data_IF_812298230679
#
_entry.id   IF_812298230679
#
_cell.length_a   1.000
_cell.length_b   1.000
_cell.length_c   1.000
_cell.angle_alpha   90.00
_cell.angle_beta   90.00
_cell.angle_gamma   90.00
#
_symmetry.space_group_name_H-M   'P 1'
#
loop_
_entity.id
_entity.type
_entity.pdbx_description
1 polymer ?
#
# COMPACT_ATOMS: atom_id res chain seq x y z
N UNK A 1 14.11 27.08 -2.62
CA UNK A 1 13.04 27.97 -3.44
C UNK A 1 14.11 27.67 -4.95
N UNK A 2 13.82 26.72 -5.48
CA UNK A 2 14.62 25.94 -6.93
C UNK A 2 14.15 27.55 -7.67
N UNK A 3 14.99 28.10 -8.21
CA UNK A 3 14.59 29.30 -9.36
C UNK A 3 14.63 29.17 -10.81
N UNK A 4 13.17 28.29 -11.16
CA UNK A 4 12.46 27.96 -12.55
C UNK A 4 11.26 28.42 -12.42
N UNK A 5 11.50 29.66 -13.51
CA UNK A 5 10.32 30.26 -13.51
C UNK A 5 9.40 29.24 -13.74
N UNK A 6 7.87 29.79 -13.52
CA UNK A 6 6.32 28.89 -13.46
C UNK A 6 5.99 28.34 -15.01
N UNK A 7 6.63 29.60 -16.36
CA UNK A 7 6.32 29.57 -17.06
C UNK A 7 7.44 28.23 -18.03
N UNK A 8 8.64 28.13 -17.65
CA UNK A 8 9.22 26.78 -18.32
C UNK A 8 8.42 25.24 -18.16
N UNK A 9 7.38 25.34 -17.16
CA UNK A 9 7.09 23.62 -16.88
C UNK A 9 5.89 23.91 -17.84
N UNK A 10 4.90 24.64 -18.30
CA UNK A 10 4.29 24.41 -19.09
C UNK A 10 3.83 24.42 -20.98
N UNK A 11 5.52 24.92 -21.61
CA UNK A 11 6.20 24.08 -22.67
C UNK A 11 6.21 22.66 -23.07
N UNK A 12 5.75 21.80 -21.49
CA UNK A 12 6.22 20.28 -21.77
C UNK A 12 4.97 19.51 -21.84
N UNK A 13 3.95 20.47 -20.69
CA UNK A 13 2.57 19.87 -20.44
C UNK A 13 1.48 20.37 -21.23
N UNK A 14 0.49 19.56 -22.08
CA UNK A 14 -0.35 20.10 -22.80
C UNK A 14 -1.45 21.04 -22.16
N UNK A 15 -1.56 20.55 -20.61
CA UNK A 15 -2.55 21.86 -19.88
C UNK A 15 -2.44 21.66 -18.11
N UNK A 16 -2.90 21.95 -17.51
CA UNK A 16 -2.40 22.09 -15.64
C UNK A 16 -2.59 20.51 -15.69
N UNK A 17 -3.85 19.73 -15.95
CA UNK A 17 -4.07 18.41 -15.59
C UNK A 17 -3.00 17.52 -15.56
N UNK A 18 -2.25 17.42 -17.22
CA UNK A 18 -1.37 17.00 -17.69
C UNK A 18 0.01 16.93 -16.58
N UNK A 19 0.41 18.49 -16.36
CA UNK A 19 1.59 18.44 -15.49
C UNK A 19 0.68 17.70 -13.70
N UNK A 20 -0.01 18.06 -13.57
CA UNK A 20 -0.47 17.44 -12.07
C UNK A 20 -0.76 16.21 -12.35
N UNK A 21 -1.11 15.23 -13.55
CA UNK A 21 -0.92 14.05 -13.63
C UNK A 21 0.30 13.27 -13.11
N UNK A 22 1.31 14.22 -14.01
CA UNK A 22 2.90 13.66 -13.90
C UNK A 22 3.76 13.86 -12.54
N UNK A 23 2.90 14.99 -11.62
CA UNK A 23 3.48 15.06 -10.47
C UNK A 23 3.14 13.79 -9.53
N UNK A 24 1.56 13.35 -9.69
CA UNK A 24 0.98 12.28 -9.47
C UNK A 24 1.60 11.55 -9.47
N UNK A 25 2.07 10.74 -10.76
CA UNK A 25 2.21 9.47 -11.48
C UNK A 25 3.96 9.35 -10.46
N UNK A 26 5.07 10.29 -10.48
CA UNK A 26 5.67 10.55 -9.82
C UNK A 26 5.84 10.53 -8.08
N UNK A 27 5.28 11.09 -7.58
CA UNK A 27 4.97 10.60 -6.32
C UNK A 27 4.08 9.04 -6.03
N UNK A 28 3.44 8.45 -6.66
CA UNK A 28 3.00 7.55 -6.75
C UNK A 28 4.19 6.37 -6.77
N UNK A 29 5.31 6.19 -7.81
CA UNK A 29 6.79 6.16 -8.38
C UNK A 29 7.36 6.01 -7.02
N UNK A 30 7.40 6.94 -6.26
CA UNK A 30 8.22 7.28 -5.34
C UNK A 30 7.98 6.23 -3.76
N UNK A 31 6.70 6.48 -3.68
CA UNK A 31 6.05 5.13 -2.82
C UNK A 31 5.86 3.93 -2.96
N UNK A 32 6.26 2.90 -4.73
CA UNK A 32 6.26 1.87 -4.86
C UNK A 32 7.74 1.94 -4.18
N UNK A 33 8.67 2.64 -4.79
CA UNK A 33 10.18 2.51 -3.68
C UNK A 33 10.26 2.34 -2.58
N UNK A 34 9.39 2.42 -2.03
CA UNK A 34 9.20 2.78 -0.33
C UNK A 34 8.62 1.69 0.46
N UNK A 35 8.12 1.20 -0.61
CA UNK A 35 7.13 -0.33 -0.09
C UNK A 35 7.81 -1.14 -0.83
N UNK A 36 8.47 -1.46 -2.07
CA UNK A 36 9.72 -2.58 -2.28
C UNK A 36 11.12 -2.62 -1.43
N UNK A 37 11.02 -1.60 -0.74
CA UNK A 37 12.38 -1.40 -0.08
C UNK A 37 11.80 -2.57 1.31
N UNK A 38 10.98 -1.91 1.72
CA UNK A 38 9.96 -2.67 2.82
C UNK A 38 10.33 -4.24 2.70
N UNK A 39 9.31 -4.61 2.01
CA UNK A 39 9.02 -5.51 1.05
C UNK A 39 10.48 -6.94 1.08
N UNK A 40 11.40 -6.12 0.32
CA UNK A 40 13.03 -6.95 -0.02
C UNK A 40 13.69 -7.08 1.30
N UNK A 41 13.06 -6.10 2.56
CA UNK A 41 14.11 -6.14 3.86
C UNK A 41 13.60 -7.60 4.70
N UNK A 42 12.27 -8.45 4.29
CA UNK A 42 11.68 -9.63 4.84
C UNK A 42 12.70 -10.54 4.07
N UNK A 43 13.23 -11.35 5.39
CA UNK A 43 13.84 -12.07 5.15
C UNK A 43 13.80 -13.23 4.10
N UNK A 44 14.87 -13.53 3.37
CA UNK A 44 14.25 -14.83 2.50
C UNK A 44 14.41 -16.21 2.65
N UNK A 45 15.12 -16.53 3.79
CA UNK A 45 14.83 -17.87 4.21
C UNK A 45 14.24 -18.16 5.38
N UNK A 46 12.54 -17.41 5.06
CA UNK A 46 11.33 -17.60 6.00
C UNK A 46 10.71 -18.96 4.82
N UNK A 47 10.01 -19.77 5.19
CA UNK A 47 9.10 -20.56 4.77
C UNK A 47 8.28 -19.94 4.03
N UNK A 48 7.42 -20.41 2.95
CA UNK A 48 6.51 -19.89 2.19
C UNK A 48 5.40 -19.14 2.45
N UNK A 49 4.60 -19.52 3.05
CA UNK A 49 3.69 -18.87 3.54
C UNK A 49 3.88 -17.58 4.63
N UNK A 50 4.50 -17.90 5.68
CA UNK A 50 5.33 -16.92 6.68
C UNK A 50 5.96 -15.85 5.93
N UNK A 51 6.27 -16.05 4.78
CA UNK A 51 7.33 -14.75 4.07
C UNK A 51 6.10 -14.11 3.34
N UNK A 52 5.01 -14.67 2.54
CA UNK A 52 3.96 -14.48 2.26
C UNK A 52 3.40 -13.20 2.79
N UNK A 53 3.16 -13.74 3.79
CA UNK A 53 2.13 -12.69 5.01
C UNK A 53 3.30 -11.98 5.37
N UNK A 54 4.17 -12.04 6.15
CA UNK A 54 5.48 -10.77 6.03
C UNK A 54 5.50 -9.93 5.04
N UNK A 55 5.49 -9.62 3.74
CA UNK A 55 5.44 -9.26 2.66
C UNK A 55 4.59 -8.78 2.41
N UNK A 56 3.38 -9.02 2.51
CA UNK A 56 1.79 -8.57 2.56
C UNK A 56 2.12 -7.26 3.69
N UNK A 57 2.69 -8.03 4.94
CA UNK A 57 2.51 -6.81 5.84
C UNK A 57 3.58 -5.39 5.45
N UNK A 58 4.79 -6.08 4.94
CA UNK A 58 5.51 -5.03 4.79
C UNK A 58 4.65 -4.01 3.40
N UNK A 59 3.94 -4.37 2.84
CA UNK A 59 3.59 -3.17 2.14
C UNK A 59 2.82 -2.29 2.87
N UNK A 60 2.27 -2.96 3.46
CA UNK A 60 1.29 -1.84 5.05
C UNK A 60 1.97 -0.86 5.54
N UNK A 61 3.31 -1.51 6.05
CA UNK A 61 4.05 -0.73 6.92
C UNK A 61 4.82 0.82 6.05
N UNK A 62 4.66 -0.08 4.85
CA UNK A 62 6.13 0.79 3.96
C UNK A 62 4.82 1.98 3.05
N UNK A 63 4.20 1.96 3.12
CA UNK A 63 2.90 2.68 2.99
C UNK A 63 2.79 3.68 3.79
N UNK A 64 2.49 3.71 5.07
CA UNK A 64 2.57 4.40 6.02
C UNK A 64 3.49 4.85 6.57
N UNK A 65 4.66 4.59 6.36
CA UNK A 65 6.07 5.10 6.34
C UNK A 65 5.99 6.29 5.49
N UNK A 66 5.61 5.93 4.34
CA UNK A 66 6.04 6.54 3.23
C UNK A 66 5.27 8.05 3.41
N UNK A 67 3.77 7.77 3.80
CA UNK A 67 2.75 8.90 4.18
C UNK A 67 3.34 9.34 5.20
N UNK A 68 4.04 8.85 6.76
CA UNK A 68 5.06 10.14 7.48
C UNK A 68 6.07 10.57 6.91
N UNK A 69 7.21 9.86 6.58
CA UNK A 69 8.27 10.58 6.11
C UNK A 69 7.92 11.03 4.97
N UNK A 70 7.08 11.20 3.97
CA UNK A 70 6.92 12.16 2.49
C UNK A 70 5.54 12.96 2.69
N UNK A 71 5.11 13.68 4.09
CA UNK A 71 3.32 13.67 3.72
C UNK A 71 3.03 15.26 2.37
N UNK A 72 4.03 15.91 2.85
CA UNK A 72 3.76 16.64 1.01
C UNK A 72 3.73 15.93 -0.17
N UNK A 73 4.80 14.65 -0.65
CA UNK A 73 4.38 13.68 -1.61
C UNK A 73 2.83 13.00 -1.62
N UNK A 74 2.97 12.13 -0.12
CA UNK A 74 1.70 11.73 -0.25
C UNK A 74 0.44 12.20 -0.75
N UNK A 75 0.27 13.59 0.16
CA UNK A 75 -0.71 14.52 -0.42
C UNK A 75 -0.93 14.35 -1.95
N UNK A 76 0.27 14.37 -2.39
CA UNK A 76 0.82 14.74 -3.91
C UNK A 76 0.27 13.53 -4.62
N UNK A 77 0.15 12.21 -4.45
CA UNK A 77 0.29 10.94 -4.68
C UNK A 77 -1.35 10.76 -4.72
N UNK A 78 -1.90 11.61 -3.89
CA UNK A 78 -3.29 10.91 -3.47
C UNK A 78 -4.28 12.45 -3.85
N UNK A 79 -3.98 13.52 -4.06
CA UNK A 79 -4.52 14.61 -3.96
C UNK A 79 -5.71 14.59 -5.40
N UNK A 80 -5.65 14.17 -6.53
CA UNK A 80 -6.60 13.82 -7.37
C UNK A 80 -7.31 12.57 -6.83
N UNK A 81 -9.09 12.84 -7.48
CA UNK A 81 -9.68 10.93 -7.10
C UNK A 81 -8.45 10.14 -7.85
N UNK A 82 -8.32 9.52 -7.62
CA UNK A 82 -7.19 8.18 -8.03
C UNK A 82 -8.69 7.85 -9.03
N UNK A 83 -8.34 7.74 -10.27
CA UNK A 83 -9.06 6.81 -10.77
C UNK A 83 -8.58 5.67 -10.75
N UNK A 84 -9.12 4.17 -10.79
CA UNK A 84 -8.80 2.78 -10.00
C UNK A 84 -8.00 2.68 -11.83
N UNK A 85 -8.72 3.10 -12.81
CA UNK A 85 -8.38 2.57 -14.40
C UNK A 85 -6.43 3.32 -14.74
N UNK A 86 -6.39 3.98 -13.27
CA UNK A 86 -4.88 4.69 -13.69
C UNK A 86 -4.39 3.41 -12.46
N UNK A 87 -4.26 2.71 -11.52
CA UNK A 87 -3.70 2.34 -10.46
C UNK A 87 -2.61 1.40 -11.00
N UNK A 88 -2.74 1.12 -11.95
CA UNK A 88 -1.82 0.31 -12.79
C UNK A 88 -0.88 0.88 -13.72
N UNK A 89 -1.07 2.34 -14.24
CA UNK A 89 -0.62 2.81 -15.04
C UNK A 89 1.45 2.74 -14.78
N UNK A 90 1.83 2.44 -15.99
CA UNK A 90 3.62 2.47 -16.33
C UNK A 90 4.00 3.90 -15.60
N UNK A 91 3.32 4.60 -15.64
CA UNK A 91 4.25 6.22 -15.62
C UNK A 91 3.78 5.99 -13.85
N UNK A 92 3.34 5.06 -13.11
CA UNK A 92 3.28 5.29 -11.48
C UNK A 92 4.27 4.16 -11.22
N UNK A 93 4.85 3.83 -11.94
CA UNK A 93 5.50 2.49 -11.46
C UNK A 93 6.89 2.76 -10.96
N UNK A 94 7.05 2.50 -9.48
CA UNK A 94 8.75 2.85 -9.09
C UNK A 94 10.19 1.52 -9.84
N UNK A 95 11.25 2.12 -9.24
CA UNK A 95 12.48 1.60 -9.63
C UNK A 95 11.95 0.19 -10.63
N UNK A 96 11.35 -0.48 -9.40
CA UNK A 96 11.46 -2.13 -9.75
C UNK A 96 10.01 -2.40 -11.02
N UNK A 97 9.50 -1.18 -11.44
CA UNK A 97 8.32 -1.60 -12.78
C UNK A 97 6.77 -1.68 -12.01
N UNK A 98 6.79 -1.69 -10.84
CA UNK A 98 5.52 -2.03 -10.17
C UNK A 98 4.90 -0.63 -9.53
N UNK A 99 3.69 -0.22 -9.45
CA UNK A 99 3.04 0.91 -8.66
C UNK A 99 2.84 0.08 -7.55
N UNK A 100 2.61 1.19 -6.70
CA UNK A 100 1.77 0.84 -5.09
C UNK A 100 1.05 -0.63 -5.26
N UNK A 101 -0.14 -0.31 -5.66
CA UNK A 101 -1.29 -1.21 -6.23
C UNK A 101 -1.11 -1.94 -6.64
N UNK A 102 -0.12 -2.58 -7.92
CA UNK A 102 0.48 -3.55 -8.15
C UNK A 102 1.17 -4.48 -7.05
N UNK A 103 2.12 -3.96 -6.61
CA UNK A 103 2.79 -4.49 -5.11
C UNK A 103 1.67 -5.12 -4.42
N UNK A 104 0.40 -4.28 -3.52
CA UNK A 104 -0.31 -4.90 -3.01
C UNK A 104 -0.65 -6.11 -3.70
N UNK A 105 -1.38 -5.72 -5.17
CA UNK A 105 -1.64 -7.34 -5.59
C UNK A 105 -0.77 -8.11 -5.23
N UNK A 106 0.24 -8.00 -5.93
CA UNK A 106 1.26 -9.14 -5.78
C UNK A 106 1.48 -9.81 -4.60
N UNK A 107 1.54 -9.11 -3.09
CA UNK A 107 1.40 -9.62 -2.48
C UNK A 107 0.43 -10.35 -2.06
N UNK A 108 -0.57 -9.95 -1.95
CA UNK A 108 -2.21 -10.59 -1.87
C UNK A 108 -2.07 -12.34 -2.44
N UNK A 109 -1.70 -11.72 -4.13
CA UNK A 109 -1.48 -13.68 -5.18
C UNK A 109 -0.96 -14.38 -4.17
N UNK A 110 0.57 -13.23 -3.89
CA UNK A 110 1.21 -14.71 -2.79
C UNK A 110 0.91 -15.18 -1.78
N UNK A 111 0.03 -14.87 -0.99
CA UNK A 111 -0.85 -15.16 0.00
C UNK A 111 -1.86 -16.61 -0.37
N UNK A 112 -2.52 -16.14 -1.27
CA UNK A 112 -3.58 -17.15 -1.92
C UNK A 112 -2.66 -18.40 -2.49
N UNK A 113 -1.29 -18.13 -3.27
CA UNK A 113 -0.63 -19.31 -3.66
C UNK A 113 -0.02 -19.96 -2.36
N UNK A 114 0.62 -19.15 -1.43
CA UNK A 114 0.83 -20.02 -0.38
C UNK A 114 0.27 -20.60 0.58
N UNK A 115 -1.56 -20.45 0.31
CA UNK A 115 -2.36 -21.44 1.45
C UNK A 115 -2.48 -20.70 2.71
N UNK A 116 -1.85 -19.36 2.46
CA UNK A 116 -2.61 -18.53 3.88
C UNK A 116 -3.77 -17.44 3.58
N UNK A 117 -4.37 -17.39 2.55
CA UNK A 117 -5.31 -16.71 2.11
C UNK A 117 -6.35 -17.08 1.18
N UNK A 118 -7.61 -17.80 1.32
CA UNK A 118 -8.40 -18.93 0.51
C UNK A 118 -8.69 -17.72 -0.60
N UNK A 119 -8.65 -18.42 -1.92
CA UNK A 119 -9.23 -17.95 -3.35
C UNK A 119 -10.91 -16.86 -3.21
N UNK A 120 -11.51 -17.13 -2.31
CA UNK A 120 -12.58 -17.19 -2.19
C UNK A 120 -12.76 -15.28 -1.59
N UNK A 121 -11.10 -14.76 -0.92
CA UNK A 121 -11.54 -14.02 0.38
C UNK A 121 -10.79 -12.83 -0.79
N UNK A 122 -9.83 -13.20 -2.02
CA UNK A 122 -8.76 -12.21 -2.96
C UNK A 122 -9.83 -11.49 -3.49
N UNK A 123 -10.70 -11.74 -3.93
CA UNK A 123 -11.68 -10.53 -4.71
C UNK A 123 -11.93 -9.13 -3.91
N UNK A 124 -11.10 -7.69 -3.85
CA UNK A 124 -11.39 -7.01 -3.77
C UNK A 124 -10.89 -6.50 -2.41
N UNK A 125 -9.75 -7.99 -2.00
CA UNK A 125 -9.25 -7.65 -0.71
C UNK A 125 -7.92 -6.52 -1.01
N UNK A 126 -7.56 -5.75 -1.73
CA UNK A 126 -7.01 -4.44 -2.26
C UNK A 126 -7.61 -3.51 -1.58
N UNK A 127 -8.98 -3.36 -1.66
CA UNK A 127 -9.84 -2.25 -1.28
C UNK A 127 -10.23 -2.03 0.30
N UNK A 128 -9.96 -3.23 0.79
CA UNK A 128 -9.92 -3.20 2.40
C UNK A 128 -9.06 -3.01 3.15
N UNK A 129 -7.62 -3.60 2.25
CA UNK A 129 -6.13 -3.38 2.81
C UNK A 129 -6.29 -1.93 2.37
N UNK A 130 -5.98 -1.26 1.34
CA UNK A 130 -5.49 0.22 1.34
C UNK A 130 -6.59 1.06 2.08
N UNK A 131 -7.87 1.07 2.18
CA UNK A 131 -8.82 1.46 3.06
C UNK A 131 -8.32 1.61 4.77
N UNK A 132 -7.90 0.74 4.70
CA UNK A 132 -7.51 0.31 6.45
C UNK A 132 -5.94 1.19 6.58
N UNK A 133 -4.50 1.25 5.78
CA UNK A 133 -3.66 2.25 5.34
C UNK A 133 -3.77 3.41 4.96
N UNK A 134 -4.96 3.53 4.16
CA UNK A 134 -5.10 5.31 4.22
C UNK A 134 -5.81 5.83 4.59
N UNK A 135 -7.03 5.13 5.63
CA UNK A 135 -8.13 5.73 6.26
C UNK A 135 -6.70 6.39 7.70
N UNK A 136 -5.92 5.20 8.00
CA UNK A 136 -4.93 5.71 9.45
C UNK A 136 -4.23 7.09 8.93
N UNK A 137 -3.37 6.59 7.80
CA UNK A 137 -2.34 8.15 7.27
C UNK A 137 -3.20 9.35 6.88
N UNK A 138 -4.49 9.22 6.62
CA UNK A 138 -5.18 10.81 6.36
C UNK A 138 -5.44 10.86 8.00
N UNK A 139 -6.25 10.05 8.76
CA UNK A 139 -6.16 10.49 10.65
C UNK A 139 -4.97 11.07 11.18
N UNK A 140 -3.78 10.63 10.57
CA UNK A 140 -2.98 11.18 10.57
C UNK A 140 -2.22 12.28 10.72
N UNK A 141 -2.18 12.71 9.31
CA UNK A 141 -1.52 13.69 8.36
C UNK A 141 -3.02 14.67 8.64
N UNK A 142 -3.73 14.50 8.62
CA UNK A 142 -5.31 15.90 8.52
C UNK A 142 -6.28 15.67 9.06
N UNK A 143 -6.42 14.70 9.88
CA UNK A 143 -7.42 14.10 11.33
C UNK A 143 -7.14 14.58 12.85
N UNK A 144 -8.21 13.99 13.01
CA UNK A 144 -7.86 14.20 14.83
C UNK A 144 -6.61 13.44 15.66
N UNK A 145 -6.08 12.53 14.92
CA UNK A 145 -4.73 11.72 15.18
C UNK A 145 -3.31 12.93 14.87
N UNK A 146 -3.49 13.84 14.44
CA UNK A 146 -2.02 14.85 13.84
C UNK A 146 -1.64 15.48 15.16
N UNK A 147 -2.23 15.34 16.73
CA UNK A 147 -1.74 15.76 17.65
C UNK A 147 -1.16 14.75 18.39
N UNK A 148 -1.10 13.26 18.29
CA UNK A 148 -0.16 12.70 18.50
C UNK A 148 1.58 12.55 18.45
N UNK A 149 2.57 11.99 19.47
CA UNK A 149 3.65 11.93 19.15
C UNK A 149 3.80 10.96 17.42
N UNK A 150 4.51 11.33 16.99
CA UNK A 150 5.30 10.84 15.53
C UNK A 150 5.50 9.60 15.61
N UNK A 151 6.13 8.84 16.89
CA UNK A 151 6.14 7.67 16.85
C UNK A 151 5.13 6.48 17.06
N UNK A 152 3.75 7.29 17.70
CA UNK A 152 2.25 6.69 17.78
C UNK A 152 2.29 6.10 16.75
N UNK A 153 2.10 6.58 15.38
CA UNK A 153 1.87 6.25 14.08
C UNK A 153 2.99 4.42 13.86
N UNK A 154 4.02 4.49 14.11
CA UNK A 154 5.12 3.75 13.70
C UNK A 154 4.84 2.74 14.71
N UNK A 155 3.95 3.02 15.80
CA UNK A 155 3.41 1.76 16.81
C UNK A 155 2.38 1.03 16.80
N UNK A 156 1.30 1.87 15.62
CA UNK A 156 -0.02 1.49 15.29
C UNK A 156 0.39 1.09 14.07
N UNK A 157 1.01 1.53 13.07
CA UNK A 157 1.35 0.39 12.16
C UNK A 157 1.42 -0.56 11.61
N UNK A 158 1.92 -1.33 12.73
CA UNK A 158 2.21 -2.78 12.52
C UNK A 158 1.16 -3.47 12.85
N UNK A 159 0.36 -3.01 13.84
CA UNK A 159 -0.87 -3.13 14.84
C UNK A 159 -2.34 -3.27 13.96
N UNK A 160 -2.23 -2.46 13.06
CA UNK A 160 -3.47 -1.93 11.70
C UNK A 160 -3.40 -3.03 10.99
N UNK A 161 -1.87 -2.87 10.52
CA UNK A 161 -1.84 -3.77 9.08
C UNK A 161 -1.46 -5.88 9.79
N UNK A 162 -1.42 -5.99 11.03
CA UNK A 162 -2.17 -7.34 11.62
C UNK A 162 -3.70 -7.39 11.34
N UNK A 163 -4.26 -6.58 12.11
CA UNK A 163 -5.92 -6.17 12.19
C UNK A 163 -6.06 -6.81 10.58
N UNK A 164 -5.75 -6.14 9.52
CA UNK A 164 -5.97 -6.34 7.86
C UNK A 164 -5.53 -8.03 8.28
N UNK A 165 -4.38 -8.10 8.13
CA UNK A 165 -4.10 -9.83 7.64
C UNK A 165 -5.09 -10.97 8.26
N UNK A 166 -5.50 -10.44 9.61
CA UNK A 166 -6.42 -11.31 10.27
C UNK A 166 -7.76 -11.33 9.72
N UNK A 167 -8.24 -10.24 9.29
CA UNK A 167 -9.46 -10.05 8.61
C UNK A 167 -9.74 -10.61 7.37
N UNK A 168 -8.44 -10.94 6.66
CA UNK A 168 -8.34 -11.26 5.30
C UNK A 168 -7.78 -12.73 5.38
N UNK A 169 -7.11 -13.27 6.11
CA UNK A 169 -6.37 -14.62 6.48
C UNK A 169 -7.47 -15.43 7.54
N UNK A 170 -8.56 -15.22 7.91
CA UNK A 170 -9.26 -16.22 8.21
C UNK A 170 -9.83 -17.60 7.55
N UNK A 171 -8.98 -18.29 7.24
CA UNK A 171 -9.38 -19.59 6.61
C UNK A 171 -10.33 -20.35 7.61
N UNK A 172 -11.66 -20.01 6.74
CA UNK A 172 -12.59 -21.12 7.16
C UNK A 172 -12.01 -22.37 6.94
N UNK A 173 -12.02 -23.10 8.05
CA UNK A 173 -11.12 -24.64 7.27
C UNK A 173 -10.03 -24.94 8.40
N UNK A 174 -10.98 -25.45 9.83
CA UNK A 174 -10.75 -25.94 11.14
C UNK A 174 -11.69 -26.50 11.87
N UNK A 175 -12.99 -26.47 11.03
CA UNK A 175 -14.19 -27.26 11.95
C UNK A 175 -13.89 -28.82 11.58
N UNK A 176 -13.12 -29.65 12.48
CA UNK A 176 -13.19 -31.04 11.93
C UNK A 176 -14.72 -31.57 11.99
N UNK A 177 -15.01 -33.00 10.94
CA UNK A 177 -16.15 -33.40 11.26
C UNK A 177 -16.30 -33.96 12.51
N UNK A 178 -17.55 -33.67 12.91
CA UNK A 178 -18.00 -34.64 13.59
C UNK A 178 -18.64 -35.72 13.06
N UNK A 179 -17.53 -36.99 13.86
CA UNK A 179 -17.54 -38.52 13.44
C UNK A 179 -19.16 -38.63 14.41
N UNK A 180 -20.24 -38.38 13.82
CA UNK A 180 -21.72 -38.87 14.34
C UNK A 180 -21.40 -40.34 14.00
N UNK A 181 -20.58 -40.87 14.26
CA UNK A 181 -20.62 -42.80 14.72
C UNK A 181 -20.93 -43.00 15.82
N UNK A 182 -22.98 -43.38 15.98
CA UNK A 182 -23.30 -44.30 17.00
C UNK A 182 -24.60 -43.99 16.87
#
# INVERSE_FOLDING_TARGET
RVGVSANAAYRHFADRDALLGEVVSRAQARAADVISAAMDAVPAGLEQGPRARARFRAVGVGYLRFAMDEPGLFRTAFAVPVDLSRAASADAAGAGGLTPFQLLSTALDAMVEAGVMSGEQRPGAELLAWSAVHGMAMLALEGPLRDLPPEAVDELAPRLVRMVDLGLGLSDGGGEPVDGGA
#
